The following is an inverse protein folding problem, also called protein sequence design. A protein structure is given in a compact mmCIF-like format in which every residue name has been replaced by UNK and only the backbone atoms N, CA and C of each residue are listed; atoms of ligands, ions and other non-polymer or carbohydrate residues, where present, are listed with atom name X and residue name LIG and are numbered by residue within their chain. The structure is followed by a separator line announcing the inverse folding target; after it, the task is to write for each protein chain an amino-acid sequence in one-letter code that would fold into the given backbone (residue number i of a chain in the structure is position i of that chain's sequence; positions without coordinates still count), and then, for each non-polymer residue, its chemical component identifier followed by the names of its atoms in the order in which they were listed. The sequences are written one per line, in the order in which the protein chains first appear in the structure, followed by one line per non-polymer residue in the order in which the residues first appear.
data_IF_685169053424
#
_entry.id   IF_685169053424
#
_cell.length_a   1.000
_cell.length_b   1.000
_cell.length_c   1.000
_cell.angle_alpha   90.00
_cell.angle_beta   90.00
_cell.angle_gamma   90.00
#
_symmetry.space_group_name_H-M   'P 1'
#
loop_
_entity.id
_entity.type
_entity.pdbx_description
1 polymer ?
#
# COMPACT_ATOMS: atom_id res chain seq x y z
N UNK A 1 7.59 -30.58 -53.02
CA UNK A 1 8.07 -30.20 -51.31
C UNK A 1 6.08 -30.37 -51.10
N UNK A 2 5.89 -31.21 -50.18
CA UNK A 2 4.81 -31.72 -49.58
C UNK A 2 4.82 -30.77 -48.54
N UNK A 3 4.12 -29.57 -47.69
CA UNK A 3 3.63 -29.36 -46.80
C UNK A 3 2.33 -30.01 -46.38
N UNK A 4 2.62 -31.12 -45.68
CA UNK A 4 1.37 -31.94 -44.82
C UNK A 4 1.39 -30.64 -44.01
N UNK A 5 0.44 -30.19 -44.28
CA UNK A 5 -1.22 -29.54 -42.74
C UNK A 5 -0.99 -30.84 -42.15
N UNK A 6 -0.32 -30.59 -40.83
CA UNK A 6 -1.07 -31.64 -39.68
C UNK A 6 -2.47 -30.96 -39.52
N UNK A 7 -3.24 -31.77 -40.07
CA UNK A 7 -4.50 -31.65 -39.61
C UNK A 7 -4.82 -32.12 -38.16
N UNK A 8 -5.59 -30.66 -37.64
CA UNK A 8 -6.07 -31.23 -36.13
C UNK A 8 -6.58 -32.32 -35.91
N UNK A 9 -5.94 -33.56 -35.13
CA UNK A 9 -6.44 -34.43 -35.33
C UNK A 9 -7.82 -34.31 -33.99
N UNK A 10 -9.36 -34.40 -34.49
CA UNK A 10 -10.11 -34.24 -34.05
C UNK A 10 -10.11 -35.48 -32.55
N UNK A 11 -9.80 -35.15 -31.43
CA UNK A 11 -9.95 -35.60 -30.35
C UNK A 11 -11.56 -36.32 -30.08
N UNK A 12 -11.54 -37.51 -30.09
CA UNK A 12 -12.99 -38.05 -29.77
C UNK A 12 -14.00 -37.39 -28.29
N UNK A 13 -14.72 -37.04 -28.21
CA UNK A 13 -15.79 -35.81 -27.59
C UNK A 13 -15.36 -37.15 -26.31
N UNK A 14 -15.61 -38.58 -25.88
CA UNK A 14 -15.20 -39.17 -24.79
C UNK A 14 -13.58 -38.39 -24.00
N UNK A 15 -12.45 -38.08 -24.64
CA UNK A 15 -11.55 -37.50 -24.44
C UNK A 15 -11.14 -35.64 -24.18
N UNK A 16 -12.27 -35.28 -24.45
CA UNK A 16 -12.55 -34.04 -24.57
C UNK A 16 -11.56 -33.17 -23.42
N UNK A 17 -10.95 -33.96 -22.45
CA UNK A 17 -10.43 -33.55 -21.02
C UNK A 17 -8.87 -33.46 -21.70
N UNK A 18 -8.66 -33.78 -22.76
CA UNK A 18 -7.37 -33.82 -23.28
C UNK A 18 -7.17 -33.30 -24.46
N UNK A 19 -6.61 -32.24 -23.51
CA UNK A 19 -5.83 -31.01 -24.66
C UNK A 19 -4.34 -31.10 -25.32
N UNK A 20 -4.48 -31.67 -26.30
CA UNK A 20 -3.50 -32.15 -26.94
C UNK A 20 -1.92 -31.04 -26.61
N UNK A 21 -2.74 -29.64 -26.51
CA UNK A 21 -1.89 -28.20 -27.00
C UNK A 21 -1.20 -28.00 -25.02
N UNK A 22 -2.01 -28.50 -24.28
CA UNK A 22 -1.69 -27.98 -22.96
C UNK A 22 -2.07 -29.47 -21.95
N UNK A 23 -1.12 -30.50 -22.16
CA UNK A 23 -1.11 -31.55 -21.29
C UNK A 23 -0.65 -31.15 -19.60
N UNK A 24 -0.15 -29.96 -19.44
CA UNK A 24 -0.37 -29.50 -17.77
C UNK A 24 -2.11 -28.99 -17.39
N UNK A 25 -2.85 -28.70 -18.20
CA UNK A 25 -4.20 -28.25 -17.60
C UNK A 25 -4.91 -29.69 -17.97
N UNK A 26 -4.76 -30.56 -18.83
CA UNK A 26 -5.64 -31.81 -18.96
C UNK A 26 -5.23 -32.53 -17.21
N UNK A 27 -3.85 -32.77 -16.97
CA UNK A 27 -3.39 -33.46 -15.98
C UNK A 27 -4.47 -32.79 -14.84
N UNK A 28 -4.26 -31.20 -14.17
CA UNK A 28 -5.03 -30.72 -13.38
C UNK A 28 -6.61 -31.38 -13.49
N UNK A 29 -6.58 -31.19 -14.82
CA UNK A 29 -8.37 -31.10 -14.79
C UNK A 29 -8.80 -33.34 -14.30
N UNK A 30 -8.00 -33.71 -15.07
CA UNK A 30 -8.48 -35.29 -14.72
C UNK A 30 -7.96 -35.53 -13.17
N UNK A 31 -6.58 -35.07 -12.36
CA UNK A 31 -6.49 -34.77 -10.83
C UNK A 31 -7.61 -34.72 -9.70
N UNK A 32 -8.36 -33.63 -10.62
CA UNK A 32 -9.48 -32.81 -9.91
C UNK A 32 -10.93 -33.68 -10.10
N UNK A 33 -10.92 -34.11 -11.37
CA UNK A 33 -12.39 -34.97 -11.25
C UNK A 33 -12.13 -36.40 -10.15
N UNK A 34 -11.08 -36.94 -10.75
CA UNK A 34 -11.08 -38.07 -9.82
C UNK A 34 -10.81 -38.05 -8.33
N UNK A 35 -10.83 -36.94 -8.04
CA UNK A 35 -10.51 -36.75 -6.62
C UNK A 35 -12.09 -36.01 -5.84
N UNK A 36 -13.04 -35.50 -7.48
CA UNK A 36 -14.36 -34.93 -6.87
C UNK A 36 -15.34 -35.90 -7.28
N UNK A 37 -15.17 -37.01 -7.95
CA UNK A 37 -15.79 -38.19 -8.10
C UNK A 37 -17.20 -37.57 -9.27
N UNK A 38 -15.98 -36.48 -10.16
CA UNK A 38 -17.23 -35.58 -10.70
C UNK A 38 -17.62 -36.53 -12.49
N UNK A 39 -19.00 -36.35 -12.59
CA UNK A 39 -19.27 -37.64 -13.52
C UNK A 39 -19.49 -37.23 -15.35
N UNK A 40 -19.56 -36.12 -15.13
CA UNK A 40 -20.06 -34.75 -16.32
C UNK A 40 -18.82 -34.64 -16.89
N UNK A 41 -17.73 -34.02 -16.65
CA UNK A 41 -16.59 -33.28 -16.80
C UNK A 41 -15.65 -33.75 -17.61
N UNK A 42 -15.31 -35.41 -17.17
CA UNK A 42 -14.49 -35.53 -18.40
C UNK A 42 -15.06 -35.79 -20.20
N UNK A 43 -16.17 -36.21 -20.26
CA UNK A 43 -16.95 -35.96 -21.40
C UNK A 43 -17.42 -34.39 -22.14
N UNK A 44 -17.60 -33.21 -21.10
CA UNK A 44 -18.31 -32.31 -21.76
C UNK A 44 -17.20 -31.10 -22.43
N UNK A 45 -17.15 -30.73 -23.91
CA UNK A 45 -16.00 -29.78 -24.40
C UNK A 45 -16.16 -28.56 -23.88
N UNK A 46 -17.37 -28.01 -23.50
CA UNK A 46 -17.68 -26.78 -22.77
C UNK A 46 -17.04 -26.77 -21.64
N UNK A 47 -17.40 -27.45 -20.55
CA UNK A 47 -16.48 -26.92 -19.47
C UNK A 47 -14.93 -27.29 -19.61
N UNK A 48 -14.66 -28.41 -20.37
CA UNK A 48 -12.88 -28.13 -20.55
C UNK A 48 -12.75 -26.89 -21.13
N UNK A 49 -13.11 -26.28 -22.12
CA UNK A 49 -12.87 -25.10 -22.57
C UNK A 49 -13.19 -23.88 -21.62
N UNK A 50 -14.16 -24.04 -20.66
CA UNK A 50 -14.33 -23.27 -19.52
C UNK A 50 -12.34 -23.06 -18.60
N UNK A 51 -12.73 -24.52 -18.29
CA UNK A 51 -10.90 -24.82 -17.46
C UNK A 51 -10.01 -24.04 -17.87
N UNK A 52 -10.06 -24.34 -19.25
CA UNK A 52 -8.79 -23.66 -20.14
C UNK A 52 -8.38 -22.44 -19.63
N UNK A 53 -9.94 -21.75 -20.04
CA UNK A 53 -9.57 -19.89 -19.29
C UNK A 53 -9.58 -19.64 -18.09
N UNK A 54 -10.43 -20.44 -17.40
CA UNK A 54 -10.22 -20.11 -15.84
C UNK A 54 -8.98 -20.21 -15.31
N UNK A 55 -8.19 -21.30 -15.40
CA UNK A 55 -6.97 -21.53 -14.97
C UNK A 55 -5.68 -20.23 -15.31
N UNK A 56 -5.58 -19.55 -16.18
CA UNK A 56 -4.73 -18.50 -16.43
C UNK A 56 -5.20 -17.05 -15.72
N UNK A 57 -6.65 -17.28 -15.53
CA UNK A 57 -7.39 -15.77 -14.80
C UNK A 57 -7.15 -15.99 -13.33
N UNK A 58 -7.31 -17.34 -13.10
CA UNK A 58 -6.60 -17.97 -11.62
C UNK A 58 -5.37 -17.25 -10.99
N UNK A 59 -4.62 -17.55 -11.99
CA UNK A 59 -3.02 -17.66 -11.75
C UNK A 59 -2.87 -15.74 -11.67
N UNK A 60 -3.26 -15.31 -12.90
CA UNK A 60 -3.08 -13.87 -12.57
C UNK A 60 -3.89 -13.20 -11.80
N UNK A 61 -5.02 -13.50 -10.80
CA UNK A 61 -5.54 -12.82 -9.89
C UNK A 61 -4.60 -13.25 -8.39
N UNK A 62 -4.22 -14.44 -8.26
CA UNK A 62 -3.18 -14.28 -7.28
C UNK A 62 -1.80 -13.88 -7.41
N UNK A 63 -1.29 -13.84 -9.01
CA UNK A 63 -0.28 -12.53 -8.72
C UNK A 63 -0.71 -11.58 -8.28
N UNK A 64 -1.65 -10.68 -8.58
CA UNK A 64 -2.28 -9.38 -7.97
C UNK A 64 -2.57 -9.56 -6.95
N UNK A 65 -2.72 -10.48 -6.17
CA UNK A 65 -2.54 -10.77 -4.96
C UNK A 65 -1.49 -10.72 -4.35
N UNK A 66 -0.25 -11.28 -4.75
CA UNK A 66 1.08 -11.34 -4.51
C UNK A 66 1.92 -10.24 -4.40
N UNK A 67 1.18 -9.52 -5.35
CA UNK A 67 2.44 -8.03 -5.63
C UNK A 67 2.45 -7.02 -4.62
N UNK A 68 2.39 -7.40 -3.18
CA UNK A 68 2.50 -6.76 -1.96
C UNK A 68 3.60 -5.98 -1.79
N UNK A 69 4.67 -6.23 -2.52
CA UNK A 69 6.24 -5.38 -2.35
C UNK A 69 6.06 -4.20 -2.79
N UNK A 70 6.00 -3.37 -1.71
CA UNK A 70 6.78 -1.70 -1.88
C UNK A 70 7.61 -1.14 -2.57
N UNK A 71 8.74 -2.78 -3.45
CA UNK A 71 9.78 -2.27 -3.71
C UNK A 71 9.88 -2.17 -5.76
N UNK A 72 8.63 -1.81 -6.24
CA UNK A 72 8.73 -1.23 -7.56
C UNK A 72 9.81 -0.10 -7.53
N UNK A 73 10.78 0.03 -7.54
CA UNK A 73 11.84 1.09 -7.77
C UNK A 73 12.60 0.53 -8.65
N UNK A 74 11.94 -0.58 -10.04
CA UNK A 74 12.36 -1.23 -11.09
C UNK A 74 12.24 -0.39 -11.89
N UNK A 75 13.17 0.44 -12.95
CA UNK A 75 12.37 1.03 -13.92
C UNK A 75 11.80 -0.50 -14.70
N UNK A 76 10.79 -0.59 -14.95
CA UNK A 76 10.04 -1.87 -15.85
C UNK A 76 8.74 -1.99 -16.00
N UNK A 77 8.27 -1.27 -16.83
CA UNK A 77 6.84 -1.26 -17.42
C UNK A 77 5.48 -0.92 -16.30
N UNK A 78 5.03 0.17 -16.16
CA UNK A 78 4.27 1.70 -15.10
C UNK A 78 2.44 1.06 -15.40
N UNK A 79 2.11 -0.72 -15.86
CA UNK A 79 0.88 -0.82 -15.79
C UNK A 79 0.42 -0.91 -14.33
N UNK A 80 -0.18 0.10 -13.53
CA UNK A 80 -0.49 0.35 -12.11
C UNK A 80 -0.88 -0.81 -11.61
N UNK A 81 -0.42 -1.83 -10.84
CA UNK A 81 -1.53 -2.44 -10.07
C UNK A 81 -2.89 -2.96 -10.25
N UNK A 82 -3.42 -1.93 -10.28
CA UNK A 82 -4.86 -1.14 -10.59
C UNK A 82 -5.34 -1.31 -12.17
N UNK A 83 -5.03 -1.17 -12.94
CA UNK A 83 -5.07 -1.36 -14.57
C UNK A 83 -5.25 -2.94 -14.55
N UNK A 84 -4.19 -3.81 -13.97
CA UNK A 84 -3.99 -5.13 -13.82
C UNK A 84 -5.09 -5.90 -13.66
N UNK A 85 -5.92 -5.44 -12.54
CA UNK A 85 -6.80 -5.32 -11.40
C UNK A 85 -8.12 -5.38 -12.57
N UNK A 86 -8.18 -4.31 -13.32
CA UNK A 86 -9.43 -3.64 -13.91
C UNK A 86 -9.81 -4.89 -15.31
N UNK A 87 -8.29 -5.03 -15.97
CA UNK A 87 -8.37 -6.38 -17.19
C UNK A 87 -8.79 -7.81 -16.74
N UNK A 88 -7.74 -8.07 -15.48
CA UNK A 88 -8.41 -9.55 -14.85
C UNK A 88 -9.71 -9.19 -14.29
N UNK A 89 -10.21 -8.03 -13.86
CA UNK A 89 -11.67 -8.07 -12.98
C UNK A 89 -12.61 -8.82 -14.49
N UNK A 90 -12.49 -7.74 -15.51
CA UNK A 90 -13.37 -8.26 -17.06
C UNK A 90 -13.49 -9.44 -16.70
N UNK A 91 -12.26 -10.47 -17.14
CA UNK A 91 -12.21 -11.75 -17.53
C UNK A 91 -13.11 -12.39 -16.17
N UNK A 92 -13.02 -12.16 -14.92
CA UNK A 92 -13.72 -13.03 -14.02
C UNK A 92 -15.38 -13.10 -14.43
N UNK A 93 -15.78 -11.42 -14.98
CA UNK A 93 -16.96 -11.20 -14.67
C UNK A 93 -17.44 -12.50 -15.93
N UNK A 94 -16.56 -12.35 -17.28
CA UNK A 94 -17.21 -13.45 -18.49
C UNK A 94 -17.39 -14.32 -18.03
N UNK A 95 -16.00 -15.10 -17.01
CA UNK A 95 -16.20 -16.38 -16.59
C UNK A 95 -17.20 -16.53 -16.03
N UNK A 96 -17.78 -15.89 -14.79
CA UNK A 96 -18.67 -16.06 -14.34
C UNK A 96 -20.31 -15.74 -14.72
N UNK A 97 -20.24 -15.34 -16.01
CA UNK A 97 -21.31 -15.27 -16.75
C UNK A 97 -21.32 -16.52 -17.85
N UNK A 98 -20.18 -16.93 -18.28
CA UNK A 98 -20.10 -18.41 -19.38
C UNK A 98 -20.36 -19.38 -18.84
N UNK A 99 -19.73 -19.65 -17.60
CA UNK A 99 -20.46 -20.43 -16.16
C UNK A 99 -21.64 -20.90 -15.82
N UNK A 100 -23.05 -19.67 -16.09
CA UNK A 100 -24.15 -19.60 -15.64
C UNK A 100 -24.92 -20.09 -17.08
N UNK A 101 -24.33 -20.87 -17.85
CA UNK A 101 -24.32 -21.51 -19.16
C UNK A 101 -24.37 -23.05 -19.09
N UNK A 102 -23.82 -23.44 -18.52
CA UNK A 102 -22.88 -24.62 -18.47
C UNK A 102 -23.93 -25.58 -17.31
N UNK A 103 -23.68 -26.72 -17.24
CA UNK A 103 -24.20 -27.63 -16.32
C UNK A 103 -23.43 -27.60 -15.29
N UNK A 104 -24.83 -27.39 -14.21
CA UNK A 104 -23.42 -27.80 -12.42
C UNK A 104 -22.92 -28.55 -12.36
N UNK A 105 -21.37 -28.86 -12.33
CA UNK A 105 -20.65 -29.93 -11.91
C UNK A 105 -20.17 -30.01 -10.44
N UNK A 106 -19.17 -30.88 -9.54
CA UNK A 106 -18.50 -30.76 -8.67
C UNK A 106 -16.93 -29.93 -9.01
N UNK A 107 -16.50 -30.01 -10.30
CA UNK A 107 -15.07 -28.95 -10.68
C UNK A 107 -15.36 -27.51 -11.21
N UNK A 108 -16.63 -27.33 -11.72
CA UNK A 108 -17.34 -25.96 -11.75
C UNK A 108 -17.56 -25.48 -10.55
N UNK A 109 -17.92 -25.78 -9.62
CA UNK A 109 -18.45 -25.57 -8.54
C UNK A 109 -17.44 -24.75 -7.54
N UNK A 110 -16.19 -25.86 -7.36
CA UNK A 110 -15.45 -25.56 -7.23
C UNK A 110 -14.11 -24.78 -7.49
N UNK A 111 -14.08 -24.32 -9.09
CA UNK A 111 -13.33 -23.34 -9.39
C UNK A 111 -13.98 -22.25 -9.57
N UNK A 112 -15.64 -22.11 -9.92
CA UNK A 112 -16.73 -21.01 -9.69
C UNK A 112 -16.06 -20.18 -8.28
N UNK A 113 -16.39 -21.25 -7.40
CA UNK A 113 -15.80 -21.12 -5.73
C UNK A 113 -14.17 -20.24 -5.34
N UNK A 114 -13.04 -20.53 -6.25
CA UNK A 114 -12.41 -20.40 -5.82
C UNK A 114 -11.94 -18.59 -6.58
N UNK A 115 -12.82 -18.58 -7.85
CA UNK A 115 -12.62 -17.45 -8.65
C UNK A 115 -13.50 -16.72 -7.80
N UNK A 116 -14.91 -16.40 -7.68
CA UNK A 116 -15.14 -15.86 -6.48
C UNK A 116 -14.56 -15.49 -5.17
N UNK A 117 -13.84 -16.08 -4.22
CA UNK A 117 -13.13 -15.86 -3.46
C UNK A 117 -11.91 -15.12 -3.55
N UNK A 118 -11.25 -15.45 -4.46
CA UNK A 118 -9.73 -15.03 -4.45
C UNK A 118 -9.84 -13.48 -5.36
N UNK A 119 -11.18 -13.46 -6.28
CA UNK A 119 -11.26 -11.93 -6.48
C UNK A 119 -12.15 -10.92 -5.57
N UNK A 120 -12.47 -11.29 -4.63
CA UNK A 120 -13.58 -11.03 -3.74
C UNK A 120 -12.22 -9.93 -2.78
N UNK A 121 -11.20 -11.39 -2.25
CA UNK A 121 -10.04 -10.96 -1.58
C UNK A 121 -8.84 -9.96 -2.45
N UNK A 122 -8.98 -9.70 -3.97
CA UNK A 122 -8.42 -8.93 -4.43
C UNK A 122 -8.70 -7.48 -4.50
N UNK A 123 -10.13 -7.34 -4.57
CA UNK A 123 -10.75 -6.31 -4.42
C UNK A 123 -10.94 -5.49 -2.95
N UNK A 124 -10.88 -6.66 -2.05
CA UNK A 124 -10.60 -6.16 -0.53
C UNK A 124 -9.48 -5.52 -0.36
N UNK A 125 -8.19 -6.06 -0.73
CA UNK A 125 -7.10 -5.92 -1.10
C UNK A 125 -6.31 -4.38 -1.76
N UNK A 126 -7.06 -4.11 -2.75
CA UNK A 126 -6.24 -3.02 -3.82
C UNK A 126 -7.02 -2.26 -4.23
N UNK A 127 -8.39 -2.30 -3.60
CA UNK A 127 -9.40 -0.86 -3.92
C UNK A 127 -9.00 -0.06 -3.24
N UNK A 128 -8.89 1.58 -3.88
CA UNK A 128 -8.90 2.65 -2.42
C UNK A 128 -9.92 3.03 -2.80
N UNK A 129 -10.34 3.86 -1.56
CA UNK A 129 -11.90 4.59 -1.49
C UNK A 129 -12.67 5.49 -2.68
N UNK A 130 -11.20 6.08 -3.22
CA UNK A 130 -12.13 6.61 -4.83
C UNK A 130 -12.85 5.63 -5.86
N UNK A 131 -11.99 3.92 -5.79
CA UNK A 131 -12.32 2.92 -6.70
C UNK A 131 -13.41 2.33 -5.55
N UNK A 132 -14.13 2.34 -4.84
CA UNK A 132 -14.93 1.67 -4.34
C UNK A 132 -16.46 0.95 -5.12
N UNK A 133 -16.84 1.57 -5.86
CA UNK A 133 -17.56 1.59 -7.30
C UNK A 133 -17.62 0.17 -7.95
N UNK A 134 -15.91 -0.55 -7.62
CA UNK A 134 -15.68 -1.85 -8.38
C UNK A 134 -16.38 -2.46 -7.13
N UNK A 135 -16.03 -2.36 -5.92
CA UNK A 135 -16.90 -3.43 -5.55
C UNK A 135 -18.41 -3.86 -5.26
N UNK A 136 -18.98 -2.32 -5.88
CA UNK A 136 -20.63 -2.21 -5.92
C UNK A 136 -20.90 -2.78 -7.18
N UNK A 137 -20.15 -2.76 -8.02
CA UNK A 137 -20.29 -3.49 -9.54
C UNK A 137 -19.85 -5.05 -9.34
N UNK A 138 -19.04 -5.72 -8.61
CA UNK A 138 -18.98 -7.14 -8.37
C UNK A 138 -20.03 -7.47 -7.33
N UNK A 139 -20.36 -6.82 -6.48
CA UNK A 139 -21.80 -7.11 -5.32
C UNK A 139 -23.34 -7.29 -6.38
N UNK A 140 -23.38 -5.88 -6.96
CA UNK A 140 -24.60 -6.24 -7.96
C UNK A 140 -24.25 -7.43 -9.10
N UNK A 141 -22.89 -7.82 -9.49
CA UNK A 141 -23.21 -9.04 -10.81
C UNK A 141 -23.73 -10.14 -9.87
N UNK A 142 -22.79 -10.29 -8.58
CA UNK A 142 -23.34 -11.10 -8.04
C UNK A 142 -24.97 -11.36 -7.53
N UNK A 143 -25.49 -10.28 -7.10
CA UNK A 143 -27.26 -9.86 -7.35
C UNK A 143 -27.56 -10.82 -8.68
N UNK A 144 -27.38 -10.51 -10.00
CA UNK A 144 -28.02 -10.98 -10.87
C UNK A 144 -27.55 -12.35 -10.97
N UNK A 145 -26.68 -13.19 -10.78
CA UNK A 145 -26.28 -14.32 -10.93
C UNK A 145 -27.13 -14.84 -10.40
N UNK A 146 -27.41 -14.71 -8.56
CA UNK A 146 -28.02 -15.45 -8.14
C UNK A 146 -29.60 -15.43 -8.17
N UNK A 147 -29.74 -14.22 -8.66
CA UNK A 147 -31.36 -13.87 -9.05
C UNK A 147 -31.82 -14.76 -10.95
N UNK A 148 -31.00 -14.98 -11.38
CA UNK A 148 -30.91 -15.25 -12.73
C UNK A 148 -30.23 -17.23 -12.81
N UNK A 149 -30.75 -17.92 -11.89
CA UNK A 149 -30.20 -19.01 -11.42
C UNK A 149 -31.18 -20.61 -11.93
N UNK A 150 -31.40 -20.41 -13.30
CA UNK A 150 -32.26 -21.51 -13.98
C UNK A 150 -31.33 -23.07 -13.70
N UNK A 151 -29.86 -22.81 -13.47
CA UNK A 151 -29.79 -24.33 -14.04
C UNK A 151 -29.10 -25.38 -12.16
N UNK A 152 -29.86 -24.45 -11.35
CA UNK A 152 -29.89 -24.41 -9.60
C UNK A 152 -27.94 -24.46 -9.50
N UNK A 153 -27.21 -23.87 -9.78
CA UNK A 153 -25.55 -23.26 -9.25
C UNK A 153 -25.66 -23.55 -8.19
N UNK A 154 -24.56 -23.96 -6.80
CA UNK A 154 -24.76 -23.45 -5.78
C UNK A 154 -24.22 -21.82 -5.65
N UNK A 155 -25.32 -21.14 -5.00
CA UNK A 155 -25.07 -20.25 -4.49
C UNK A 155 -24.20 -19.31 -3.19
N UNK A 156 -24.29 -20.33 -2.68
CA UNK A 156 -23.59 -20.18 -1.01
C UNK A 156 -22.30 -19.55 -1.15
N UNK A 157 -21.72 -19.74 -1.90
CA UNK A 157 -20.17 -18.74 -1.97
C UNK A 157 -20.26 -17.09 -1.99
N UNK A 158 -21.01 -17.27 -3.76
CA UNK A 158 -21.70 -15.82 -3.72
C UNK A 158 -22.30 -15.17 -2.87
N UNK A 159 -23.12 -15.33 -1.92
CA UNK A 159 -23.73 -14.84 -0.78
C UNK A 159 -22.86 -14.76 0.25
N UNK A 160 -21.84 -15.52 0.41
CA UNK A 160 -20.40 -15.43 1.58
C UNK A 160 -19.94 -13.86 1.18
N UNK A 161 -19.15 -14.04 -0.27
CA UNK A 161 -18.23 -13.23 -1.06
C UNK A 161 -19.04 -12.09 -0.43
N UNK A 162 -20.56 -11.96 -1.34
CA UNK A 162 -20.99 -10.37 -1.70
C UNK A 162 -21.41 -9.65 -0.09
N UNK A 163 -21.70 -10.68 0.83
CA UNK A 163 -21.82 -10.06 2.27
C UNK A 163 -20.67 -9.69 3.03
N UNK A 164 -19.70 -10.43 2.71
CA UNK A 164 -18.04 -10.09 3.01
C UNK A 164 -17.66 -8.56 2.43
N UNK A 165 -17.68 -8.78 1.10
CA UNK A 165 -17.98 -7.59 0.81
C UNK A 165 -18.28 -6.17 1.02
N UNK A 166 -19.78 -6.15 1.04
CA UNK A 166 -20.39 -5.35 1.69
C UNK A 166 -20.25 -4.65 3.14
N UNK A 167 -19.94 -5.65 3.84
CA UNK A 167 -19.35 -5.00 5.06
C UNK A 167 -17.86 -4.61 5.24
N UNK A 168 -17.17 -5.15 4.36
CA UNK A 168 -15.75 -4.24 4.08
C UNK A 168 -16.04 -2.40 3.26
N UNK A 169 -17.20 -2.58 2.34
CA UNK A 169 -17.44 -1.25 2.22
C UNK A 169 -18.03 -0.69 3.16
N UNK A 170 -18.92 -1.02 3.89
CA UNK A 170 -19.54 -0.33 5.25
C UNK A 170 -18.55 -0.04 6.35
N UNK A 171 -17.44 -0.54 6.75
CA UNK A 171 -15.94 -0.78 7.24
C UNK A 171 -15.45 1.19 6.53
N UNK A 172 -14.78 0.42 5.56
CA UNK A 172 -13.94 1.95 4.89
C UNK A 172 -14.65 3.01 5.18
N UNK A 173 -15.81 3.14 4.63
CA UNK A 173 -17.07 4.18 4.69
C UNK A 173 -16.73 4.62 6.32
N UNK A 174 -17.31 4.02 6.85
CA UNK A 174 -17.41 4.17 8.29
C UNK A 174 -15.85 4.57 9.16
N UNK A 175 -14.32 4.22 8.57
CA UNK A 175 -13.30 4.68 9.14
C UNK A 175 -13.29 5.91 8.33
N UNK A 176 -13.51 6.31 6.86
CA UNK A 176 -13.17 7.28 6.34
C UNK A 176 -14.53 8.42 6.52
N UNK A 177 -15.47 7.64 7.55
CA UNK A 177 -16.06 9.20 7.88
C UNK A 177 -15.37 9.41 9.34
N UNK A 178 -14.83 8.50 10.44
CA UNK A 178 -14.32 8.84 11.37
C UNK A 178 -12.76 9.13 11.35
N UNK A 179 -12.19 9.05 10.03
CA UNK A 179 -10.69 9.58 10.00
C UNK A 179 -11.09 11.19 10.08
N UNK A 180 -10.98 12.13 11.01
CA UNK A 180 -10.72 13.30 11.50
C UNK A 180 -9.99 13.83 10.08
N UNK A 181 -10.76 14.75 9.57
CA UNK A 181 -10.08 15.44 8.50
C UNK A 181 -8.97 15.87 9.12
N UNK A 182 -7.76 15.76 8.06
CA UNK A 182 -6.67 16.16 8.23
C UNK A 182 -6.70 17.08 9.12
N UNK A 183 -5.65 17.05 10.27
CA UNK A 183 -6.18 18.30 11.62
C UNK A 183 -5.56 19.82 11.30
N UNK A 184 -5.21 19.38 9.66
CA UNK A 184 -4.69 20.67 8.69
C UNK A 184 -5.49 21.78 7.95
N UNK A 185 -7.00 21.09 7.79
CA UNK A 185 -7.76 21.63 7.57
C UNK A 185 -8.69 22.27 7.82
N UNK A 186 -8.74 23.80 7.82
CA UNK A 186 -9.55 24.41 8.46
C UNK A 186 -10.29 24.53 7.88
N UNK A 187 -11.71 24.53 8.74
CA UNK A 187 -13.25 24.49 7.87
C UNK A 187 -13.20 26.14 7.70
N UNK A 188 -13.33 26.40 5.82
CA UNK A 188 -13.55 27.64 5.56
C UNK A 188 -14.58 28.23 6.09
N UNK A 189 -15.47 27.64 7.07
CA UNK A 189 -16.73 28.72 7.49
C UNK A 189 -16.26 28.95 8.72
N UNK A 190 -15.34 29.14 9.23
CA UNK A 190 -14.89 29.41 10.74
C UNK A 190 -14.04 30.67 10.31
N UNK A 191 -14.52 32.25 10.41
CA UNK A 191 -13.62 33.30 10.21
C UNK A 191 -12.04 33.33 11.21
N UNK A 192 -10.98 32.62 10.85
CA UNK A 192 -10.14 33.09 11.60
C UNK A 192 -9.83 34.51 12.21
N UNK A 193 -10.01 34.53 13.18
CA UNK A 193 -9.70 36.01 13.89
C UNK A 193 -7.83 36.17 14.05
N UNK A 194 -8.04 36.76 12.57
CA UNK A 194 -6.14 36.87 12.44
C UNK A 194 -5.22 37.66 13.23
N UNK A 195 -6.47 38.74 13.98
CA UNK A 195 -5.82 39.49 14.66
C UNK A 195 -5.40 38.85 16.04
N UNK A 196 -6.53 38.19 16.35
CA UNK A 196 -6.49 37.18 17.73
C UNK A 196 -5.34 36.41 17.96
N UNK A 197 -5.04 35.67 16.46
CA UNK A 197 -3.92 34.57 16.57
C UNK A 197 -2.42 35.24 16.87
N UNK A 198 -2.80 36.27 15.77
CA UNK A 198 -1.38 37.03 15.42
C UNK A 198 -1.27 37.65 17.38
N UNK A 199 -2.17 38.18 18.07
CA UNK A 199 -1.83 38.52 19.39
C UNK A 199 -1.20 37.02 20.21
N UNK A 200 -1.93 35.86 19.87
CA UNK A 200 -1.97 34.64 20.30
C UNK A 200 -0.34 34.34 20.42
N UNK A 201 0.06 34.46 18.83
CA UNK A 201 1.42 34.19 18.49
C UNK A 201 2.58 34.69 19.30
N UNK A 202 2.32 36.56 19.56
CA UNK A 202 3.15 37.13 19.79
C UNK A 202 3.38 36.92 21.61
N UNK A 203 2.07 37.13 21.95
CA UNK A 203 2.25 36.94 23.45
C UNK A 203 3.02 35.76 23.88
N UNK A 204 2.68 34.42 22.92
CA UNK A 204 3.75 33.45 23.36
C UNK A 204 5.04 33.25 23.31
N UNK A 205 5.03 34.01 21.78
CA UNK A 205 6.91 34.60 22.33
C UNK A 205 7.48 35.38 22.97
N UNK A 206 7.25 36.28 23.12
CA UNK A 206 7.44 37.68 24.43
C UNK A 206 7.44 36.71 25.41
N UNK A 207 6.73 35.59 25.59
CA UNK A 207 6.91 34.89 27.57
C UNK A 207 7.45 34.00 27.07
N UNK A 208 7.88 33.42 26.06
CA UNK A 208 8.96 31.69 26.04
C UNK A 208 10.46 32.49 25.17
N UNK A 209 10.77 33.46 24.74
CA UNK A 209 11.70 33.75 23.93
C UNK A 209 12.72 33.69 24.67
N UNK A 210 14.31 33.30 24.75
CA UNK A 210 15.41 33.21 25.62
C UNK A 210 15.35 34.85 25.19
N UNK A 211 15.27 35.82 26.58
CA UNK A 211 15.53 37.04 26.76
C UNK A 211 17.12 37.50 26.87
N UNK A 212 17.56 38.67 26.26
CA UNK A 212 18.76 38.85 26.34
C UNK A 212 19.49 38.74 28.17
N UNK A 213 18.40 39.20 29.17
CA UNK A 213 18.99 38.62 29.85
C UNK A 213 19.45 36.95 30.69
N UNK A 214 18.38 36.21 30.03
CA UNK A 214 18.86 34.91 30.37
C UNK A 214 20.10 34.23 28.96
N UNK A 215 20.36 35.06 28.03
CA UNK A 215 21.31 34.95 27.34
C UNK A 215 22.56 35.42 27.79
N UNK A 216 22.86 36.30 28.70
CA UNK A 216 23.51 36.57 29.64
C UNK A 216 23.74 35.85 30.34
N UNK A 217 23.17 35.48 31.28
CA UNK A 217 23.20 34.33 32.13
C UNK A 217 23.76 33.05 31.39
N UNK A 218 23.27 32.42 30.67
CA UNK A 218 23.51 31.22 29.96
C UNK A 218 25.09 31.71 29.78
N UNK A 219 26.09 32.87 29.12
CA UNK A 219 27.09 33.08 28.85
C UNK A 219 28.04 33.07 30.00
N UNK A 220 27.38 33.76 31.12
CA UNK A 220 28.08 33.75 32.14
C UNK A 220 28.45 32.23 32.83
N UNK A 221 27.61 31.89 32.72
CA UNK A 221 27.60 30.29 33.43
C UNK A 221 28.91 29.69 32.03
N UNK A 222 29.11 29.85 30.91
CA UNK A 222 30.18 28.97 29.93
C UNK A 222 31.24 29.72 30.36
N UNK A 223 31.08 31.28 30.35
CA UNK A 223 32.41 31.56 31.02
C UNK A 223 33.21 31.23 32.67
N UNK A 224 32.09 31.31 33.51
CA UNK A 224 32.70 30.11 34.42
C UNK A 224 33.15 28.45 34.67
N UNK A 225 32.40 27.73 33.54
CA UNK A 225 32.73 26.77 33.74
C UNK A 225 33.62 26.42 32.41
N UNK A 226 34.15 27.49 31.61
CA UNK A 226 35.68 27.86 31.26
C UNK A 226 36.74 27.94 31.97
N UNK A 227 36.24 29.01 32.84
CA UNK A 227 37.55 29.17 33.92
C UNK A 227 37.81 27.78 34.61
N UNK A 228 37.04 26.98 34.82
CA UNK A 228 37.18 25.90 35.52
C UNK A 228 37.90 24.76 34.93
N UNK A 229 37.37 23.97 33.64
CA UNK A 229 38.26 23.43 32.64
C UNK A 229 39.69 23.69 32.60
N UNK A 230 39.96 25.05 32.35
CA UNK A 230 41.41 25.52 32.46
C UNK A 230 41.84 25.51 33.42
N UNK A 231 41.49 25.31 34.83
CA UNK A 231 42.25 24.69 35.89
C UNK A 231 43.35 23.66 36.20
N UNK A 232 42.51 22.84 35.01
CA UNK A 232 43.82 21.43 34.74
C UNK A 232 44.87 22.03 33.61
N UNK A 233 45.80 21.19 34.07
CA UNK A 233 46.88 21.23 33.36
C UNK A 233 47.21 20.69 31.68
N UNK A 234 45.81 19.53 32.06
CA UNK A 234 45.67 19.50 30.37
C UNK A 234 44.90 19.95 29.34
N UNK A 235 43.74 20.50 30.32
CA UNK A 235 42.68 21.51 29.61
C UNK A 235 42.95 23.31 30.01
N UNK A 236 44.18 23.55 29.89
CA UNK A 236 44.89 24.87 30.33
C UNK A 236 44.23 25.94 28.50
N UNK A 237 44.88 24.99 27.26
CA UNK A 237 44.19 25.56 25.99
C UNK A 237 42.79 25.37 25.27
N UNK A 238 42.25 24.36 26.08
CA UNK A 238 40.94 23.94 25.73
C UNK A 238 39.83 25.60 26.06
N UNK A 239 39.17 25.98 24.74
CA UNK A 239 38.10 26.88 24.58
C UNK A 239 36.68 26.48 24.94
N UNK A 240 35.70 27.24 24.93
CA UNK A 240 34.27 26.48 25.33
C UNK A 240 33.64 27.95 24.68
N UNK A 241 33.02 27.11 24.16
CA UNK A 241 31.62 27.97 23.28
C UNK A 241 30.22 27.44 23.48
N UNK A 242 28.99 27.85 23.77
CA UNK A 242 27.66 28.14 23.29
C UNK A 242 27.13 28.24 22.16
N UNK A 243 26.54 27.25 21.76
CA UNK A 243 25.38 27.16 20.08
C UNK A 243 24.35 26.83 19.96
N UNK A 244 23.52 26.71 19.28
CA UNK A 244 22.70 26.02 19.30
C UNK A 244 21.14 26.68 19.45
N UNK A 245 20.15 26.32 20.37
CA UNK A 245 18.89 26.54 20.71
C UNK A 245 19.27 28.23 21.61
N UNK A 246 20.60 28.12 22.56
CA UNK A 246 20.65 29.85 22.87
C UNK A 246 21.14 30.06 22.33
N UNK A 247 21.66 30.41 21.37
CA UNK A 247 22.25 31.51 20.65
C UNK A 247 21.15 32.16 19.06
N UNK A 248 19.91 31.07 18.93
CA UNK A 248 18.73 31.05 17.96
C UNK A 248 17.95 31.89 18.39
N UNK A 249 17.47 32.16 17.23
CA UNK A 249 15.95 33.09 17.28
C UNK A 249 14.73 31.97 17.74
N UNK A 250 15.19 30.30 17.50
CA UNK A 250 14.00 29.45 17.66
C UNK A 250 14.14 28.70 19.35
N UNK A 251 15.05 29.16 20.10
CA UNK A 251 15.04 28.41 21.53
C UNK A 251 14.55 29.36 22.33
N UNK A 252 14.03 28.22 23.93
CA UNK A 252 12.97 28.58 24.59
C UNK A 252 13.41 28.84 25.64
N UNK A 253 13.03 29.51 26.89
CA UNK A 253 13.78 29.62 28.08
C UNK A 253 13.26 28.35 29.14
N UNK A 254 14.52 28.10 29.29
CA UNK A 254 14.53 26.64 29.96
C UNK A 254 15.05 25.72 29.60
N UNK A 255 15.04 25.96 27.88
CA UNK A 255 15.79 24.77 26.90
C UNK A 255 17.39 24.99 27.25
N UNK A 256 17.95 23.45 26.89
CA UNK A 256 19.03 22.89 27.12
C UNK A 256 20.16 23.84 26.84
N UNK A 257 21.59 23.48 27.03
CA UNK A 257 22.32 24.48 26.77
C UNK A 257 23.35 23.48 25.79
N UNK A 258 23.67 23.70 24.16
CA UNK A 258 24.92 23.13 23.69
C UNK A 258 25.83 23.61 23.69
N UNK A 259 27.09 23.10 24.20
CA UNK A 259 28.25 23.55 24.54
C UNK A 259 29.31 22.88 23.55
N UNK A 260 30.53 23.48 22.95
CA UNK A 260 31.02 23.18 22.13
C UNK A 260 32.33 23.63 23.10
N UNK A 261 33.01 21.67 23.21
CA UNK A 261 34.88 22.03 23.66
C UNK A 261 35.52 22.04 22.91
N UNK A 262 36.58 22.92 22.71
CA UNK A 262 37.57 22.87 21.36
C UNK A 262 39.14 22.80 22.29
N UNK A 263 39.94 22.17 22.16
CA UNK A 263 41.27 21.93 22.91
C UNK A 263 41.84 21.85 21.53
N UNK A 264 43.24 22.20 21.24
CA UNK A 264 44.86 21.98 20.64
C UNK A 264 45.15 20.55 21.03
N UNK A 265 44.69 19.34 20.30
CA UNK A 265 45.65 18.31 20.21
C UNK A 265 47.13 19.13 19.44
N UNK A 266 48.00 18.87 19.95
CA UNK A 266 49.15 19.11 19.57
C UNK A 266 49.71 18.99 18.24
N UNK A 267 48.96 18.89 17.34
CA UNK A 267 49.25 17.70 15.99
C UNK A 267 48.30 18.45 14.90
N UNK A 268 47.29 19.28 15.23
CA UNK A 268 46.65 19.57 14.44
C UNK A 268 46.18 21.62 14.04
N UNK A 269 46.23 21.62 12.89
CA UNK A 269 46.12 23.01 12.89
C UNK A 269 43.91 23.61 13.03
N UNK A 270 44.39 25.02 13.84
CA UNK A 270 43.16 25.30 14.25
C UNK A 270 42.46 26.11 12.80
N UNK A 271 41.28 25.76 12.51
CA UNK A 271 39.87 26.54 11.48
C UNK A 271 39.04 27.20 12.42
N UNK A 272 39.23 28.19 12.80
CA UNK A 272 37.99 28.73 13.85
C UNK A 272 36.38 28.91 13.10
N UNK A 273 35.51 28.60 13.88
CA UNK A 273 34.41 27.98 13.28
C UNK A 273 33.64 29.80 12.91
N UNK A 274 34.01 30.36 13.52
CA UNK A 274 33.91 31.85 13.22
C UNK A 274 34.45 32.24 11.50
N UNK A 275 35.30 31.50 10.97
CA UNK A 275 36.15 31.87 9.68
C UNK A 275 35.23 31.00 8.72
N UNK A 276 34.14 29.33 9.26
CA UNK A 276 33.32 29.23 8.72
C UNK A 276 32.00 29.88 8.72
N UNK A 277 31.28 30.25 9.75
CA UNK A 277 30.62 31.13 9.44
C UNK A 277 30.12 32.20 8.74
N UNK A 278 31.41 33.05 9.10
CA UNK A 278 31.40 34.56 7.99
C UNK A 278 31.34 33.73 6.66
N UNK A 279 31.92 32.77 6.34
CA UNK A 279 31.58 32.29 4.76
C UNK A 279 30.23 32.60 4.52
N UNK A 280 29.46 31.89 5.05
CA UNK A 280 27.96 31.83 5.19
C UNK A 280 27.18 32.83 4.48
N UNK A 281 27.74 33.68 5.74
CA UNK A 281 26.77 35.26 5.73
C UNK A 281 26.76 35.75 4.01
N UNK A 282 27.66 35.68 3.63
CA UNK A 282 28.34 36.49 2.11
C UNK A 282 27.84 35.67 0.78
N UNK A 283 27.53 34.34 1.08
CA UNK A 283 26.63 33.70 0.32
C UNK A 283 25.40 33.57 0.13
#
# INVERSE_FOLDING_TARGET
MDERSESVRDVPDVHAWLLVENFTISRKLLTHCLNTSDVIFPASHAHVKFYAKADPVLVALKNVYSTNTDDDTSLGDPVSSYSRLQDVGRAVVDLLTEAWTLEPTNVLKWLLGELVEVYSDVLMGKVTFDALNDIHDCTRQFDMLMASNPLKHDIRKLKKCKTKLNSFVENVVQDHANALPARWTVDAKTPLDTAQLNADIQAYYDGHHISTTEEQRRMGIVQALKRSIRRSSEWRAADLQLYGSSLSTMGTQGCDMDLCLTWNAADHPFVSLSSLLGKARLA
#
